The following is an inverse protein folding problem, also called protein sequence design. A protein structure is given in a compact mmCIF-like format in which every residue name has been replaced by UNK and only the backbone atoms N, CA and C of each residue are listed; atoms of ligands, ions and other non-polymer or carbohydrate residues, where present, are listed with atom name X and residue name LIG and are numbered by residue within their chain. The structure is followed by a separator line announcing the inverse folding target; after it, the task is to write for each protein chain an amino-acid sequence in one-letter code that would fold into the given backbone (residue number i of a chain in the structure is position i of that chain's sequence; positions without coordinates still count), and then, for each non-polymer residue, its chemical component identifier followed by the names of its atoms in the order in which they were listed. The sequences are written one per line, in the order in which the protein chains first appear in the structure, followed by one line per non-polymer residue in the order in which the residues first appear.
data_IF_267620409418
#
_entry.id   IF_267620409418
#
_cell.length_a   1.000
_cell.length_b   1.000
_cell.length_c   1.000
_cell.angle_alpha   90.00
_cell.angle_beta   90.00
_cell.angle_gamma   90.00
#
_symmetry.space_group_name_H-M   'P 1'
#
loop_
_entity.id
_entity.type
_entity.pdbx_description
1 polymer ?
#
# COMPACT_ATOMS: atom_id res chain seq x y z
N UNK A 1 -14.41 19.36 2.39
CA UNK A 1 -13.59 18.53 1.73
C UNK A 1 -12.61 17.66 2.52
N UNK A 2 -12.24 16.42 2.48
CA UNK A 2 -11.59 14.89 2.73
C UNK A 2 -10.05 15.85 3.62
N UNK A 3 -9.62 16.57 2.62
CA UNK A 3 -7.81 17.12 2.81
C UNK A 3 -8.72 18.32 4.30
N UNK A 4 -9.70 18.67 4.54
CA UNK A 4 -9.92 19.90 5.68
C UNK A 4 -10.61 18.75 6.82
N UNK A 5 -11.26 17.57 6.74
CA UNK A 5 -11.17 16.34 7.78
C UNK A 5 -9.31 16.30 8.52
N UNK A 6 -8.99 15.98 7.13
CA UNK A 6 -7.43 15.54 7.87
C UNK A 6 -6.90 16.52 8.37
N UNK A 7 -6.55 18.27 8.42
CA UNK A 7 -6.60 18.71 9.21
C UNK A 7 -6.84 18.80 10.34
N UNK A 8 -8.00 18.34 10.32
CA UNK A 8 -9.01 19.42 11.62
C UNK A 8 -8.63 17.74 12.41
N UNK A 9 -8.16 16.67 12.24
CA UNK A 9 -7.80 15.62 13.32
C UNK A 9 -6.24 15.52 13.27
N UNK A 10 -5.54 15.57 12.07
CA UNK A 10 -4.00 15.81 12.43
C UNK A 10 -3.41 17.46 12.98
N UNK A 11 -4.49 18.33 13.20
CA UNK A 11 -4.15 19.36 14.31
C UNK A 11 -3.67 19.63 15.73
N UNK A 12 -4.25 18.67 16.02
CA UNK A 12 -4.32 18.35 17.50
C UNK A 12 -2.82 18.12 18.08
N UNK A 13 -1.84 17.45 17.44
CA UNK A 13 -0.13 17.31 17.73
C UNK A 13 0.47 16.02 18.45
N UNK A 14 -1.13 15.44 18.35
CA UNK A 14 -0.88 13.42 18.23
C UNK A 14 -0.21 13.18 17.03
N UNK A 15 0.44 12.07 17.59
CA UNK A 15 0.97 11.34 16.31
C UNK A 15 0.11 10.67 15.53
N UNK A 16 0.22 10.64 14.18
CA UNK A 16 -0.96 9.72 13.12
C UNK A 16 0.25 8.70 12.63
N UNK A 17 -0.73 7.62 11.52
CA UNK A 17 -0.16 6.98 10.86
C UNK A 17 -1.07 6.67 9.57
N UNK A 18 -0.53 7.06 8.52
CA UNK A 18 -0.45 6.98 7.02
C UNK A 18 -0.88 5.52 6.49
N UNK A 19 -1.86 4.88 6.28
CA UNK A 19 -2.04 4.22 5.52
C UNK A 19 -2.22 3.99 4.32
N UNK A 20 -2.14 2.91 3.20
CA UNK A 20 -2.32 3.68 1.72
C UNK A 20 -2.07 1.79 1.26
N UNK A 21 -3.50 0.78 0.92
CA UNK A 21 -3.91 0.11 0.23
C UNK A 21 -4.28 -0.17 -0.93
N UNK A 22 -4.20 -1.43 -2.03
CA UNK A 22 -4.72 -1.41 -3.27
C UNK A 22 -5.84 -2.50 -2.72
N UNK A 23 -7.31 -2.53 -2.68
CA UNK A 23 -8.33 -3.42 -3.13
C UNK A 23 -8.82 -3.98 -4.35
N UNK A 24 -8.81 -5.16 -4.55
CA UNK A 24 -9.58 -5.90 -5.96
C UNK A 24 -11.06 -6.30 -5.67
N UNK A 25 -11.07 -6.54 -4.71
CA UNK A 25 -12.33 -6.98 -4.64
C UNK A 25 -13.77 -6.50 -4.56
N UNK A 26 -13.28 -5.10 -3.37
CA UNK A 26 -14.93 -3.95 -3.32
C UNK A 26 -15.46 -4.04 -4.62
N UNK A 27 -14.65 -3.84 -5.98
CA UNK A 27 -15.41 -3.11 -7.12
C UNK A 27 -15.53 -4.40 -8.43
N UNK A 28 -16.27 -5.57 -8.24
CA UNK A 28 -16.19 -6.28 -8.50
C UNK A 28 -15.84 -5.89 -10.85
N UNK A 29 -15.61 -7.27 -11.10
CA UNK A 29 -15.79 -6.75 -12.49
C UNK A 29 -16.95 -6.41 -13.22
N UNK A 30 -16.32 -5.25 -13.72
CA UNK A 30 -18.14 -4.58 -14.40
C UNK A 30 -18.16 -5.41 -16.05
N UNK A 31 -19.77 -6.07 -15.90
CA UNK A 31 -19.61 -6.69 -17.46
C UNK A 31 -19.27 -6.52 -18.86
N UNK A 32 -18.88 -5.36 -18.58
CA UNK A 32 -18.36 -4.26 -19.98
C UNK A 32 -17.10 -4.22 -20.12
N UNK A 33 -16.12 -4.34 -19.03
CA UNK A 33 -14.74 -4.13 -18.83
C UNK A 33 -14.02 -5.14 -18.99
N UNK A 34 -13.05 -5.26 -19.85
CA UNK A 34 -12.21 -6.73 -19.27
C UNK A 34 -11.12 -6.73 -18.58
N UNK A 35 -10.64 -5.14 -18.26
CA UNK A 35 -9.82 -4.93 -16.68
C UNK A 35 -10.03 -5.06 -15.61
N UNK A 36 -9.50 -5.62 -14.39
CA UNK A 36 -9.99 -5.40 -13.11
C UNK A 36 -9.55 -4.33 -12.53
N UNK A 37 -10.83 -3.57 -12.11
CA UNK A 37 -10.84 -2.52 -11.07
C UNK A 37 -9.90 -2.17 -10.12
N UNK A 38 -8.93 -1.47 -9.47
CA UNK A 38 -8.40 -1.28 -8.19
C UNK A 38 -9.04 -0.21 -7.77
N UNK A 39 -9.10 -0.27 -6.35
CA UNK A 39 -9.62 1.17 -5.47
C UNK A 39 -8.67 1.02 -4.41
N UNK A 40 -8.04 2.39 -4.14
CA UNK A 40 -7.03 2.51 -3.26
C UNK A 40 -7.73 3.72 -2.45
N UNK A 41 -7.86 3.29 -1.22
CA UNK A 41 -7.98 4.24 0.10
C UNK A 41 -6.66 4.88 0.11
N UNK A 42 -6.70 5.91 0.42
CA UNK A 42 -5.73 6.45 1.92
C UNK A 42 -6.51 7.06 2.75
N UNK A 43 -6.14 6.02 4.04
CA UNK A 43 -6.76 6.26 5.28
C UNK A 43 -5.30 6.55 5.65
N UNK A 44 -6.19 7.66 7.55
CA UNK A 44 -5.15 7.99 8.67
C UNK A 44 -5.77 7.61 9.76
N UNK A 45 -4.80 6.83 10.38
CA UNK A 45 -5.18 6.56 11.75
C UNK A 45 -4.41 7.58 12.93
N UNK A 46 -4.98 7.77 13.57
CA UNK A 46 -4.89 9.05 15.07
C UNK A 46 -4.99 8.02 16.08
N UNK A 47 -3.76 8.22 16.73
CA UNK A 47 -3.30 7.36 18.19
C UNK A 47 -5.03 6.90 18.76
N UNK A 48 -5.48 5.89 19.02
CA UNK A 48 -6.58 5.74 19.70
C UNK A 48 -7.94 5.94 18.97
N UNK A 49 -8.12 6.42 18.05
CA UNK A 49 -9.49 6.98 17.21
C UNK A 49 -9.12 5.52 15.95
N UNK A 50 -10.74 5.55 15.23
CA UNK A 50 -10.93 4.98 14.20
C UNK A 50 -10.44 5.41 12.80
N UNK A 51 -9.61 4.83 12.13
CA UNK A 51 -8.83 4.92 11.10
C UNK A 51 -10.17 6.24 9.83
N UNK A 52 -9.82 7.10 9.29
CA UNK A 52 -10.56 7.95 8.51
C UNK A 52 -9.75 8.24 6.91
N UNK A 53 -10.86 7.90 6.34
CA UNK A 53 -10.23 7.62 4.64
C UNK A 53 -10.11 9.08 4.45
N UNK A 54 -8.83 9.89 4.04
CA UNK A 54 -8.97 10.66 3.66
C UNK A 54 -8.91 11.52 1.95
N UNK A 55 -8.50 10.16 1.16
CA UNK A 55 -8.30 10.91 -0.61
C UNK A 55 -8.90 9.22 -0.77
N UNK A 56 -9.30 8.73 -2.52
CA UNK A 56 -9.12 7.21 -2.79
C UNK A 56 -9.16 7.62 -4.28
N UNK A 57 -8.50 6.41 -4.95
CA UNK A 57 -8.33 6.75 -6.15
C UNK A 57 -9.10 4.84 -6.66
N UNK A 58 -9.59 5.75 -8.04
CA UNK A 58 -10.19 4.32 -8.68
C UNK A 58 -9.41 4.23 -9.86
N UNK A 59 -8.64 2.80 -10.62
CA UNK A 59 -8.31 3.04 -11.84
C UNK A 59 -8.64 1.32 -12.39
N UNK A 60 -7.86 1.25 -13.86
CA UNK A 60 -7.73 0.09 -14.01
C UNK A 60 -6.32 -0.33 -14.03
N UNK A 61 -5.73 0.25 -13.38
CA UNK A 61 -4.04 0.31 -13.45
C UNK A 61 -3.21 0.26 -12.14
N UNK A 62 -2.63 -0.53 -11.77
CA UNK A 62 -1.32 -1.28 -10.70
C UNK A 62 -0.33 -0.59 -11.34
N UNK A 63 -0.01 0.70 -12.34
CA UNK A 63 2.22 0.99 -12.40
C UNK A 63 2.11 2.40 -12.14
N UNK A 64 3.00 2.27 -11.44
CA UNK A 64 3.59 3.64 -10.45
C UNK A 64 3.47 4.71 -11.45
N UNK A 65 3.42 4.71 -12.84
CA UNK A 65 3.26 6.03 -14.04
C UNK A 65 1.53 6.50 -13.74
N UNK A 66 0.54 5.42 -13.15
CA UNK A 66 -0.59 5.98 -12.63
C UNK A 66 -1.07 6.46 -11.32
N UNK A 67 0.13 5.91 -10.15
CA UNK A 67 0.05 5.83 -8.85
C UNK A 67 0.72 7.08 -8.29
N UNK A 68 2.05 7.19 -8.90
CA UNK A 68 2.48 8.58 -8.84
C UNK A 68 1.71 9.68 -9.00
N UNK A 69 1.09 10.23 -9.70
CA UNK A 69 0.60 11.42 -9.88
C UNK A 69 -0.48 11.71 -9.06
N UNK A 70 -1.67 10.56 -8.28
CA UNK A 70 -2.39 10.58 -7.08
C UNK A 70 -1.78 11.53 -6.28
N UNK A 71 -0.22 10.82 -5.87
CA UNK A 71 0.36 11.47 -4.46
C UNK A 71 0.63 12.60 -4.76
N UNK A 72 1.37 13.09 -5.90
CA UNK A 72 1.62 14.36 -6.18
C UNK A 72 0.42 15.23 -6.37
N UNK A 73 -0.62 14.65 -6.89
CA UNK A 73 -1.88 15.92 -6.52
C UNK A 73 -2.14 16.05 -5.42
N UNK A 74 -1.96 15.07 -4.41
CA UNK A 74 -2.72 15.32 -2.78
C UNK A 74 -1.50 16.43 -1.92
N UNK A 75 -0.02 16.13 -2.65
CA UNK A 75 1.17 17.12 -2.14
C UNK A 75 0.80 18.29 -2.58
N UNK A 76 0.32 18.42 -3.70
CA UNK A 76 -0.04 19.95 -4.61
C UNK A 76 -1.58 20.39 -3.95
N UNK A 77 -2.17 19.54 -3.68
CA UNK A 77 -3.53 20.42 -2.96
C UNK A 77 -3.50 20.74 -1.80
N UNK A 78 -2.54 19.74 -0.93
CA UNK A 78 -2.26 19.94 0.92
C UNK A 78 -1.71 21.71 0.49
N UNK A 79 -0.53 22.14 -0.36
CA UNK A 79 0.09 22.74 -0.24
C UNK A 79 -0.52 24.06 -0.92
N UNK A 80 -1.05 24.16 -1.40
CA UNK A 80 -2.57 24.74 -2.29
C UNK A 80 -3.01 25.43 -1.07
N UNK A 81 -3.99 24.41 -0.29
CA UNK A 81 -4.34 24.74 0.98
C UNK A 81 -3.84 25.31 2.05
N UNK A 82 -2.37 25.69 2.34
CA UNK A 82 -1.51 25.97 3.08
C UNK A 82 -2.12 25.14 4.46
N UNK A 83 -2.49 23.93 4.31
CA UNK A 83 -2.58 23.21 5.65
C UNK A 83 -1.15 22.82 6.21
N UNK A 84 -0.48 23.07 7.21
CA UNK A 84 0.41 22.67 8.36
C UNK A 84 -0.10 21.77 8.35
N UNK A 85 -0.64 20.41 8.20
CA UNK A 85 -0.70 19.42 8.78
C UNK A 85 1.09 18.33 9.06
N UNK A 86 1.27 18.32 10.07
CA UNK A 86 2.46 17.61 10.97
C UNK A 86 2.21 16.73 9.76
N UNK A 87 3.97 16.14 9.65
CA UNK A 87 4.22 14.76 9.03
C UNK A 87 3.47 13.57 9.51
N UNK A 88 3.28 12.55 9.13
CA UNK A 88 3.09 11.59 9.88
C UNK A 88 3.94 10.96 9.93
N UNK A 89 4.00 9.96 11.52
CA UNK A 89 4.59 9.58 12.42
C UNK A 89 5.08 8.12 11.55
N UNK A 90 3.92 7.79 10.91
CA UNK A 90 4.90 6.20 10.49
C UNK A 90 3.47 6.61 8.90
N UNK A 91 4.56 5.99 7.76
CA UNK A 91 3.32 5.46 6.18
C UNK A 91 3.49 3.68 6.89
N UNK A 92 2.57 3.23 6.39
CA UNK A 92 2.35 1.75 5.84
C UNK A 92 1.68 1.23 4.90
N UNK A 93 2.15 1.11 4.18
CA UNK A 93 1.82 0.46 2.73
C UNK A 93 1.97 -1.17 2.07
N UNK A 94 1.46 -1.81 1.48
CA UNK A 94 1.43 -2.79 0.90
C UNK A 94 2.52 -3.03 0.21
N UNK A 95 3.71 -4.58 0.22
CA UNK A 95 4.30 -4.36 -1.22
C UNK A 95 3.85 -4.52 -2.13
N UNK A 96 3.86 -3.32 -2.76
CA UNK A 96 4.32 -3.30 -4.57
C UNK A 96 4.96 -2.87 -4.95
N UNK A 97 5.72 -2.63 -5.80
CA UNK A 97 6.30 -1.93 -6.83
C UNK A 97 5.94 -0.40 -7.03
N UNK A 98 4.66 -0.21 -7.63
CA UNK A 98 4.08 1.13 -7.48
C UNK A 98 3.85 1.86 -6.35
N UNK A 99 3.59 1.54 -4.88
CA UNK A 99 3.92 1.98 -4.06
C UNK A 99 4.78 2.32 -2.99
N UNK A 100 6.30 1.03 -3.26
CA UNK A 100 7.80 1.33 -3.01
C UNK A 100 8.48 2.65 -3.49
N UNK A 101 8.00 2.22 -4.84
CA UNK A 101 8.57 4.14 -5.86
C UNK A 101 7.60 5.14 -5.42
N UNK A 102 6.33 5.26 -5.10
CA UNK A 102 5.81 5.94 -4.93
C UNK A 102 5.90 6.33 -3.88
N UNK A 103 6.15 5.99 -2.69
CA UNK A 103 6.54 5.64 -1.05
C UNK A 103 7.37 7.16 -0.61
N UNK A 104 6.96 8.32 0.15
CA UNK A 104 7.26 9.00 1.04
C UNK A 104 8.26 9.28 1.65
N UNK A 105 9.67 8.74 1.38
CA UNK A 105 10.65 8.30 2.25
C UNK A 105 12.08 8.72 2.04
N UNK A 106 12.88 9.53 1.12
CA UNK A 106 13.97 10.12 0.64
C UNK A 106 14.68 8.87 0.83
N UNK A 107 14.30 7.57 1.05
CA UNK A 107 14.98 6.59 1.26
C UNK A 107 14.95 5.56 -0.06
N UNK A 108 16.51 5.14 -0.29
CA UNK A 108 16.31 4.14 -1.56
C UNK A 108 15.86 2.75 -1.29
N UNK A 109 15.09 1.92 -2.02
CA UNK A 109 14.65 0.69 -1.53
C UNK A 109 16.33 -0.13 -1.23
N UNK A 110 17.10 -0.31 -1.44
CA UNK A 110 18.17 -0.81 -0.76
C UNK A 110 18.51 -0.73 0.10
N UNK A 111 18.40 0.86 0.90
CA UNK A 111 18.53 1.35 1.87
C UNK A 111 17.53 1.10 3.05
N UNK A 112 16.41 0.87 2.70
CA UNK A 112 15.15 -0.12 3.04
C UNK A 112 15.51 -1.29 3.35
N UNK A 113 16.22 -1.99 2.51
CA UNK A 113 16.12 -3.89 2.82
C UNK A 113 16.91 -3.65 3.44
N UNK A 114 18.20 -3.43 3.47
CA UNK A 114 19.31 -3.65 3.99
C UNK A 114 19.18 -3.13 5.70
N UNK A 115 18.09 -1.69 5.70
CA UNK A 115 17.67 -1.92 7.35
C UNK A 115 16.80 -2.71 7.59
N UNK A 116 16.44 -3.28 7.20
CA UNK A 116 15.14 -4.83 7.16
C UNK A 116 15.64 -5.76 7.46
N UNK A 117 16.97 -6.20 6.64
CA UNK A 117 18.09 -7.80 7.28
C UNK A 117 18.81 -7.12 8.36
N UNK A 118 19.26 -6.12 8.79
CA UNK A 118 19.77 -5.82 10.29
C UNK A 118 18.88 -5.63 10.92
N UNK A 119 17.74 -5.16 10.84
CA UNK A 119 16.51 -5.45 11.78
C UNK A 119 15.98 -6.55 12.41
N UNK A 120 16.18 -7.28 11.46
CA UNK A 120 15.75 -9.20 11.84
C UNK A 120 16.77 -9.72 12.23
N UNK A 121 17.80 -9.74 11.66
CA UNK A 121 19.13 -10.76 11.74
C UNK A 121 20.35 -9.83 13.16
N UNK A 122 20.23 -8.82 13.43
CA UNK A 122 21.15 -8.25 13.83
C UNK A 122 20.33 -7.14 15.05
N UNK A 123 19.26 -7.45 14.97
CA UNK A 123 18.11 -6.56 16.41
C UNK A 123 18.48 -5.28 16.51
N UNK A 124 19.03 -4.67 15.56
CA UNK A 124 19.08 -3.28 15.08
C UNK A 124 17.84 -2.06 15.22
N UNK A 125 17.68 -1.63 16.07
CA UNK A 125 16.12 -0.26 15.94
C UNK A 125 15.72 0.14 14.85
N UNK A 126 14.45 -0.12 14.65
CA UNK A 126 13.74 0.24 13.26
C UNK A 126 13.46 1.45 13.08
N UNK A 127 14.34 2.11 12.65
CA UNK A 127 14.08 4.16 12.62
C UNK A 127 13.64 4.47 11.33
N UNK A 128 13.18 3.50 10.20
CA UNK A 128 12.71 3.88 8.54
C UNK A 128 11.15 4.58 9.36
N UNK A 129 10.43 5.40 8.97
CA UNK A 129 9.13 6.26 8.90
C UNK A 129 8.27 5.36 7.85
N UNK A 130 8.44 4.50 6.88
CA UNK A 130 7.75 3.66 6.16
C UNK A 130 8.19 2.46 6.56
N UNK A 131 6.81 1.56 6.61
CA UNK A 131 6.80 0.31 6.98
C UNK A 131 6.08 -0.92 5.92
N UNK A 132 6.50 -1.21 5.04
CA UNK A 132 6.45 -1.93 3.92
C UNK A 132 5.48 -3.19 4.58
N UNK A 133 4.21 -3.90 4.40
CA UNK A 133 3.59 -4.78 4.58
C UNK A 133 3.76 -5.65 3.70
N UNK A 134 3.93 -7.26 3.76
CA UNK A 134 3.31 -8.29 2.93
C UNK A 134 2.19 -9.23 3.37
N UNK A 135 0.91 -8.25 2.94
CA UNK A 135 -0.23 -8.87 3.37
C UNK A 135 -0.29 -10.55 3.12
N UNK A 136 -0.86 -10.95 4.70
CA UNK A 136 -0.71 -12.78 4.22
C UNK A 136 -1.37 -13.20 3.09
N UNK A 137 -2.26 -12.54 2.68
CA UNK A 137 -3.22 -13.34 1.30
C UNK A 137 -2.11 -13.39 0.11
N UNK A 138 -1.20 -12.49 -0.14
CA UNK A 138 0.03 -12.57 -1.15
C UNK A 138 0.46 -14.05 -0.63
N UNK A 139 0.98 -14.18 0.29
CA UNK A 139 1.87 -15.29 0.92
C UNK A 139 0.93 -16.56 0.74
N UNK A 140 -0.48 -16.45 1.72
CA UNK A 140 -1.07 -17.28 0.97
C UNK A 140 -1.61 -17.82 -0.20
N UNK A 141 -1.78 -17.24 -1.20
CA UNK A 141 -1.79 -16.99 -2.69
C UNK A 141 -0.41 -17.90 -3.01
N UNK A 142 0.57 -17.54 -2.80
CA UNK A 142 1.85 -17.76 -3.34
C UNK A 142 2.08 -19.24 -2.63
N UNK A 143 1.68 -19.34 -1.68
CA UNK A 143 1.59 -20.95 -0.87
C UNK A 143 0.61 -21.89 -1.64
N UNK A 144 -0.73 -21.33 -2.03
CA UNK A 144 -1.45 -21.77 -2.74
C UNK A 144 -0.89 -22.79 -4.05
N UNK A 145 -0.86 -21.64 -4.63
CA UNK A 145 -0.19 -21.80 -5.89
C UNK A 145 0.69 -22.85 -6.32
N UNK A 146 1.93 -22.73 -5.30
CA UNK A 146 3.17 -23.85 -5.60
C UNK A 146 2.67 -24.96 -5.17
N UNK A 147 1.67 -25.09 -4.10
CA UNK A 147 1.23 -26.27 -3.36
C UNK A 147 0.38 -27.36 -4.87
N UNK A 148 -0.56 -26.29 -5.28
CA UNK A 148 -1.08 -26.60 -6.74
C UNK A 148 -0.34 -27.06 -8.13
N UNK A 149 0.81 -26.61 -8.08
CA UNK A 149 1.47 -27.23 -8.92
C UNK A 149 2.26 -28.24 -8.86
N UNK A 150 2.99 -28.51 -7.60
CA UNK A 150 3.46 -29.46 -7.01
C UNK A 150 2.80 -30.61 -7.26
N UNK A 151 1.31 -30.39 -6.48
CA UNK A 151 0.35 -31.81 -6.62
C UNK A 151 -0.09 -31.87 -7.45
N UNK A 152 0.29 -31.11 -8.55
CA UNK A 152 -0.47 -31.25 -10.11
C UNK A 152 -0.08 -33.20 -10.47
N UNK A 153 -1.35 -34.01 -10.57
CA UNK A 153 -1.38 -35.14 -10.53
C UNK A 153 -0.59 -35.34 -12.76
N UNK A 154 0.25 -35.58 -13.38
CA UNK A 154 0.84 -35.50 -14.64
C UNK A 154 0.50 -36.92 -14.95
N UNK A 155 -0.23 -38.00 -14.27
CA UNK A 155 -0.46 -39.10 -14.29
C UNK A 155 -1.10 -39.19 -15.47
N UNK A 156 -2.32 -38.64 -16.25
CA UNK A 156 -3.58 -38.63 -16.64
C UNK A 156 -2.63 -37.91 -18.04
N UNK A 157 -1.93 -37.28 -18.31
CA UNK A 157 -0.71 -36.81 -19.27
C UNK A 157 -0.02 -37.65 -20.19
N UNK A 158 0.55 -38.64 -18.74
CA UNK A 158 1.44 -39.74 -19.81
C UNK A 158 0.67 -41.37 -20.00
N UNK A 159 -0.65 -41.08 -19.75
CA UNK A 159 -1.50 -42.30 -20.31
C UNK A 159 -2.12 -42.05 -21.60
N UNK A 160 -1.30 -42.14 -22.55
CA UNK A 160 -1.52 -42.18 -23.95
C UNK A 160 -1.47 -43.64 -23.92
N UNK A 161 -1.88 -44.35 -24.20
CA UNK A 161 -2.32 -46.05 -24.45
C UNK A 161 -1.76 -45.94 -26.00
#
# INVERSE_FOLDING_TARGET
MQLEIFHQHCGHGGGWVLYFDATEEVIGKLSDHPKRIYYYPLLIKPLGEPPIPVAEKITYSHRTVDIAPFFLTLRRDKNYLHLKSPNPSRIEIDFSWPFIHSAWNNETLEDYLCKAYNCIINEEIWDSKTKIHICSAHILHKLSSNVGNLCKDTGLTKFIL
#
